data_IF_035558142906
#
_entry.id   IF_035558142906
#
_cell.length_a   1.000
_cell.length_b   1.000
_cell.length_c   1.000
_cell.angle_alpha   90.00
_cell.angle_beta   90.00
_cell.angle_gamma   90.00
#
_symmetry.space_group_name_H-M   'P 1'
#
loop_
_entity.id
_entity.type
_entity.pdbx_description
1 polymer ?
#
# COMPACT_ATOMS: atom_id res chain seq x y z
N UNK A 1 11.07 9.93 14.71
CA UNK A 1 11.04 10.28 13.30
C UNK A 1 11.97 9.97 12.41
N UNK A 2 13.47 10.96 12.63
CA UNK A 2 14.78 11.02 12.23
C UNK A 2 15.47 9.76 12.05
N UNK A 3 14.92 8.74 12.39
CA UNK A 3 15.92 7.50 12.60
C UNK A 3 15.43 6.79 11.08
N UNK A 4 14.15 6.31 10.91
CA UNK A 4 13.98 5.76 9.62
C UNK A 4 14.45 6.50 8.21
N UNK A 5 14.10 7.43 8.48
CA UNK A 5 14.64 7.99 6.97
C UNK A 5 16.35 8.14 6.97
N UNK A 6 16.95 7.50 7.85
CA UNK A 6 18.43 7.63 7.79
C UNK A 6 18.68 5.76 7.44
N UNK A 7 17.82 4.77 7.65
CA UNK A 7 17.65 3.86 7.61
C UNK A 7 17.35 3.45 6.47
N UNK A 8 16.24 4.22 5.92
CA UNK A 8 15.81 3.99 4.43
C UNK A 8 16.88 4.50 3.11
N UNK A 9 17.75 5.63 3.37
CA UNK A 9 18.71 6.26 2.65
C UNK A 9 19.88 5.37 2.83
N UNK A 10 20.50 4.45 4.06
CA UNK A 10 21.58 3.71 4.02
C UNK A 10 21.02 2.45 3.21
N UNK A 11 19.83 2.14 3.15
CA UNK A 11 19.57 0.47 2.19
C UNK A 11 19.58 1.47 0.67
N UNK A 12 18.84 2.28 0.42
CA UNK A 12 18.98 3.04 -1.40
C UNK A 12 20.43 3.19 -1.21
N UNK A 13 21.94 3.70 -0.58
CA UNK A 13 22.89 3.70 -1.24
C UNK A 13 23.67 2.32 -1.28
N UNK A 14 23.40 1.53 0.26
CA UNK A 14 24.06 0.08 -0.41
C UNK A 14 23.65 -0.46 -1.11
N UNK A 15 22.09 -0.46 -1.78
CA UNK A 15 21.53 -1.50 -2.97
C UNK A 15 22.07 -0.37 -4.75
N UNK A 16 21.93 0.79 -4.57
CA UNK A 16 22.59 1.14 -5.76
C UNK A 16 24.21 1.04 -6.17
N UNK A 17 24.84 0.57 -4.79
CA UNK A 17 25.92 0.34 -5.17
C UNK A 17 26.38 -1.20 -5.52
N UNK A 18 25.24 -2.08 -5.70
CA UNK A 18 25.16 -2.93 -6.17
C UNK A 18 25.52 -3.27 -7.70
N UNK A 19 24.58 -2.24 -8.04
CA UNK A 19 24.22 -2.07 -9.97
C UNK A 19 25.19 -2.38 -10.77
N UNK A 20 26.49 -1.90 -10.03
CA UNK A 20 27.36 -1.62 -11.28
C UNK A 20 28.69 -2.27 -10.81
N UNK A 21 28.67 -3.58 -9.88
CA UNK A 21 30.05 -4.18 -9.49
C UNK A 21 29.96 -5.45 -9.58
N UNK A 22 31.31 -6.20 -10.02
CA UNK A 22 31.52 -7.72 -10.51
C UNK A 22 31.24 -8.45 -8.62
N UNK A 23 30.98 -9.38 -8.98
CA UNK A 23 30.50 -10.39 -7.95
C UNK A 23 30.62 -9.79 -6.28
N UNK A 24 32.46 -9.85 -6.03
CA UNK A 24 32.94 -9.80 -5.37
C UNK A 24 32.76 -8.42 -4.35
N UNK A 25 32.59 -7.31 -5.04
CA UNK A 25 31.90 -6.75 -4.55
C UNK A 25 30.15 -6.18 -4.51
N UNK A 26 29.53 -7.09 -4.93
CA UNK A 26 28.34 -7.61 -4.61
C UNK A 26 28.00 -7.98 -3.45
N UNK A 27 28.78 -8.87 -3.12
CA UNK A 27 28.75 -9.59 -2.01
C UNK A 27 28.83 -8.92 -0.54
N UNK A 28 29.74 -7.73 -0.74
CA UNK A 28 30.23 -6.54 0.44
C UNK A 28 29.19 -5.52 0.28
N UNK A 29 28.23 -5.74 -0.48
CA UNK A 29 27.28 -4.55 -0.50
C UNK A 29 25.95 -5.13 0.20
N UNK A 30 25.78 -7.04 0.19
CA UNK A 30 24.81 -7.48 0.59
C UNK A 30 25.42 -7.73 2.58
N UNK A 31 26.39 -7.79 2.22
CA UNK A 31 26.82 -7.96 3.98
C UNK A 31 26.46 -6.05 4.41
N UNK A 32 26.94 -4.83 3.74
CA UNK A 32 25.91 -3.59 4.41
C UNK A 32 24.98 -3.73 4.56
N UNK A 33 24.01 -4.38 3.92
CA UNK A 33 22.49 -4.48 3.92
C UNK A 33 21.84 -4.90 4.93
N UNK A 34 22.84 -6.17 5.74
CA UNK A 34 22.83 -7.22 6.45
C UNK A 34 23.21 -6.68 7.74
N UNK A 35 24.39 -5.77 7.94
CA UNK A 35 24.50 -5.42 9.23
C UNK A 35 23.76 -4.03 9.09
N UNK A 36 23.43 -3.27 8.43
CA UNK A 36 22.23 -2.36 8.31
C UNK A 36 20.53 -2.26 9.33
N UNK A 37 20.23 -4.05 8.69
CA UNK A 37 18.94 -4.47 8.82
C UNK A 37 19.30 -4.95 10.58
N UNK A 38 20.76 -5.51 10.64
CA UNK A 38 20.64 -6.08 12.11
C UNK A 38 20.85 -4.89 13.13
N UNK A 39 21.75 -3.55 12.65
CA UNK A 39 21.46 -2.47 13.37
C UNK A 39 20.32 -1.94 13.97
N UNK A 40 19.04 -1.80 13.14
CA UNK A 40 17.79 -0.92 12.83
C UNK A 40 17.05 -1.78 13.94
N UNK A 41 16.99 -2.96 13.92
CA UNK A 41 16.41 -4.17 14.55
C UNK A 41 16.61 -4.51 15.88
N UNK A 42 18.12 -4.57 16.73
CA UNK A 42 18.63 -4.00 17.49
C UNK A 42 18.31 -2.58 18.22
N UNK A 43 17.92 -1.67 17.55
CA UNK A 43 17.84 -0.17 18.06
C UNK A 43 16.37 -0.04 18.38
N UNK A 44 15.64 -0.70 17.54
CA UNK A 44 14.61 -0.80 17.85
C UNK A 44 13.77 -1.77 18.17
N UNK A 45 14.40 -2.95 18.91
CA UNK A 45 14.46 -4.03 19.82
C UNK A 45 13.03 -4.38 20.33
N UNK A 46 12.67 -3.48 21.16
CA UNK A 46 11.35 -2.79 21.83
C UNK A 46 9.97 -2.73 20.73
N UNK A 47 10.23 -1.95 19.84
CA UNK A 47 9.02 -2.34 18.92
C UNK A 47 8.63 -3.46 18.34
N UNK A 48 9.40 -4.55 17.83
CA UNK A 48 9.33 -5.29 17.38
C UNK A 48 9.39 -6.84 18.48
N UNK A 49 8.03 -7.38 18.35
CA UNK A 49 7.72 -9.08 18.84
C UNK A 49 9.28 -9.95 18.34
N UNK A 50 10.13 -11.21 19.23
CA UNK A 50 10.90 -11.03 18.59
C UNK A 50 10.58 -12.37 17.47
N UNK A 51 9.89 -12.94 17.24
CA UNK A 51 8.54 -13.52 16.04
C UNK A 51 9.35 -12.68 14.37
N UNK A 52 8.84 -11.08 14.96
CA UNK A 52 8.85 -9.99 13.71
C UNK A 52 10.36 -9.84 13.34
N UNK A 53 11.26 -10.15 14.52
CA UNK A 53 12.57 -9.61 13.74
C UNK A 53 13.10 -10.96 12.99
N UNK A 54 13.02 -12.09 13.48
CA UNK A 54 13.58 -13.66 12.69
C UNK A 54 12.60 -13.08 11.11
N UNK A 55 11.39 -12.65 10.98
CA UNK A 55 10.99 -12.53 9.88
C UNK A 55 11.70 -11.40 9.00
N UNK A 56 11.79 -10.56 9.46
CA UNK A 56 12.36 -9.43 8.31
C UNK A 56 13.61 -9.92 8.19
N UNK A 57 14.03 -10.58 9.03
CA UNK A 57 15.42 -11.35 8.53
C UNK A 57 15.63 -12.31 7.40
N UNK A 58 14.56 -13.20 7.53
CA UNK A 58 14.61 -14.01 6.70
C UNK A 58 13.62 -13.38 5.25
N UNK A 59 12.80 -12.74 5.28
CA UNK A 59 12.44 -11.53 4.21
C UNK A 59 13.67 -10.90 3.52
N UNK A 60 14.67 -10.57 3.80
CA UNK A 60 15.76 -9.64 3.63
C UNK A 60 17.30 -10.65 3.13
N UNK A 61 17.15 -11.73 3.60
CA UNK A 61 18.00 -13.06 2.63
C UNK A 61 17.20 -13.61 1.78
N UNK A 62 15.77 -13.83 1.68
CA UNK A 62 15.46 -14.45 0.86
C UNK A 62 15.42 -13.56 -0.82
N UNK A 63 15.75 -11.82 -0.34
CA UNK A 63 15.92 -11.04 -1.55
C UNK A 63 17.05 -10.87 -1.78
N UNK A 64 18.10 -11.29 -1.05
CA UNK A 64 19.30 -11.46 -1.60
C UNK A 64 19.71 -12.30 -2.24
N UNK A 65 18.89 -13.42 -1.76
CA UNK A 65 19.11 -14.76 -2.95
C UNK A 65 18.41 -14.73 -4.46
N UNK A 66 17.39 -14.34 -4.16
CA UNK A 66 16.91 -13.42 -5.29
C UNK A 66 17.27 -12.68 -6.49
N UNK A 67 17.73 -11.50 -5.83
CA UNK A 67 19.14 -10.79 -6.92
C UNK A 67 20.08 -11.85 -7.38
N UNK A 68 20.58 -12.47 -5.73
CA UNK A 68 22.19 -13.08 -6.24
C UNK A 68 21.60 -14.17 -7.97
N UNK A 69 20.42 -14.85 -7.69
CA UNK A 69 19.85 -15.73 -9.00
C UNK A 69 19.82 -14.84 -10.03
N UNK A 70 18.80 -13.08 -10.16
CA UNK A 70 19.47 -13.24 -11.42
C UNK A 70 20.62 -12.40 -12.03
N UNK A 71 21.00 -12.17 -10.87
CA UNK A 71 22.73 -11.76 -11.19
C UNK A 71 23.77 -12.63 -11.82
N UNK A 72 23.67 -13.89 -11.52
CA UNK A 72 24.34 -15.18 -12.23
C UNK A 72 23.85 -14.94 -14.20
N UNK A 73 25.25 -14.91 -14.52
CA UNK A 73 24.81 -15.23 -16.20
C UNK A 73 23.98 -16.40 -16.60
N UNK A 74 23.15 -16.55 -17.53
CA UNK A 74 22.86 -16.95 -18.23
C UNK A 74 24.00 -17.94 -18.91
N UNK A 75 24.60 -18.41 -18.21
CA UNK A 75 25.79 -19.29 -18.66
C UNK A 75 26.11 -20.88 -18.32
N UNK A 76 24.94 -21.15 -19.55
CA UNK A 76 24.61 -22.58 -19.13
C UNK A 76 23.35 -23.45 -19.59
N UNK A 77 22.21 -22.14 -20.05
CA UNK A 77 21.27 -23.37 -20.83
C UNK A 77 21.59 -23.45 -22.28
N UNK A 78 22.33 -24.28 -22.44
CA UNK A 78 22.82 -24.97 -23.97
C UNK A 78 21.14 -25.38 -24.57
N UNK A 79 20.56 -24.34 -25.38
CA UNK A 79 19.78 -25.22 -26.20
C UNK A 79 20.18 -26.35 -27.81
N UNK A 80 19.90 -27.51 -27.14
CA UNK A 80 20.33 -28.44 -27.74
C UNK A 80 19.59 -28.05 -29.28
N UNK A 81 20.72 -27.95 -30.49
CA UNK A 81 20.67 -27.90 -31.53
C UNK A 81 19.80 -29.08 -32.48
N UNK A 82 18.66 -28.79 -32.33
CA UNK A 82 17.46 -29.60 -33.66
C UNK A 82 17.90 -28.91 -35.03
N UNK A 83 18.25 -29.53 -35.59
CA UNK A 83 18.35 -28.49 -36.94
C UNK A 83 17.31 -29.99 -37.53
N UNK A 84 16.46 -29.62 -38.64
CA UNK A 84 15.87 -30.05 -39.60
C UNK A 84 14.11 -30.58 -38.92
N UNK A 85 12.87 -30.37 -39.26
CA UNK A 85 12.07 -30.71 -40.17
C UNK A 85 11.03 -29.63 -40.29
N UNK A 86 10.62 -29.34 -42.07
CA UNK A 86 10.03 -29.48 -42.83
C UNK A 86 9.12 -27.88 -43.01
N UNK A 87 9.02 -27.20 -43.97
CA UNK A 87 8.67 -25.97 -44.94
C UNK A 87 7.42 -26.66 -44.70
N UNK A 88 6.39 -25.25 -44.30
CA UNK A 88 5.10 -24.88 -44.66
C UNK A 88 4.94 -23.44 -44.64
N UNK A 89 4.04 -22.96 -45.44
CA UNK A 89 4.09 -21.47 -45.84
C UNK A 89 3.29 -20.44 -44.69
N UNK A 90 3.98 -19.08 -45.37
CA UNK A 90 3.22 -17.42 -44.66
C UNK A 90 1.76 -17.70 -44.52
N UNK A 91 1.24 -17.04 -43.44
CA UNK A 91 0.33 -16.03 -43.59
C UNK A 91 0.68 -14.75 -43.06
N UNK A 92 0.34 -14.08 -43.95
CA UNK A 92 1.25 -12.37 -44.30
C UNK A 92 0.43 -11.91 -42.86
N UNK A 93 1.41 -10.82 -42.27
CA UNK A 93 1.38 -9.93 -41.54
C UNK A 93 1.96 -9.10 -41.61
N UNK A 94 1.89 -7.97 -41.78
CA UNK A 94 2.33 -6.75 -42.69
C UNK A 94 3.78 -6.35 -41.62
N UNK A 95 4.56 -5.25 -42.47
CA UNK A 95 4.90 -4.41 -41.71
C UNK A 95 5.44 -3.66 -40.91
N UNK A 96 4.49 -2.99 -40.05
CA UNK A 96 4.23 -2.08 -39.18
C UNK A 96 4.19 -2.46 -38.10
N UNK A 97 3.33 -3.86 -37.62
CA UNK A 97 3.35 -3.99 -36.21
C UNK A 97 5.04 -4.19 -35.21
N UNK A 98 5.75 -4.39 -35.99
CA UNK A 98 6.78 -4.67 -35.50
C UNK A 98 7.97 -3.44 -34.61
N UNK A 99 8.01 -2.32 -35.30
CA UNK A 99 8.63 -0.82 -35.30
C UNK A 99 7.88 -0.06 -33.42
N UNK A 100 6.73 -0.86 -33.61
CA UNK A 100 6.24 -0.13 -32.29
C UNK A 100 6.51 -0.36 -31.08
N UNK A 101 6.20 -2.04 -30.88
CA UNK A 101 7.27 -2.94 -30.03
C UNK A 101 8.59 -2.97 -29.61
N UNK A 102 9.40 -2.68 -30.91
CA UNK A 102 10.58 -2.45 -30.68
C UNK A 102 10.81 -1.20 -29.12
N UNK A 103 10.26 -0.16 -29.80
CA UNK A 103 10.30 0.77 -28.95
C UNK A 103 9.76 0.70 -27.37
N UNK A 104 9.16 -0.21 -27.07
CA UNK A 104 8.76 -0.86 -25.82
C UNK A 104 9.39 -1.40 -24.93
N UNK A 105 10.19 -2.35 -25.80
CA UNK A 105 11.04 -3.39 -25.69
C UNK A 105 12.67 -2.83 -25.19
N UNK A 106 13.52 -1.64 -25.82
CA UNK A 106 14.20 -0.66 -25.64
C UNK A 106 14.73 -0.25 -24.93
N UNK A 107 13.09 0.72 -24.78
CA UNK A 107 13.09 1.33 -23.56
C UNK A 107 13.34 0.76 -22.07
N UNK A 108 12.86 -0.72 -22.12
CA UNK A 108 12.95 -1.76 -21.19
C UNK A 108 14.54 -2.15 -20.51
N UNK A 109 15.44 -2.26 -21.59
CA UNK A 109 16.91 -3.48 -21.45
C UNK A 109 17.43 -2.48 -20.92
N UNK A 110 17.43 -1.15 -21.48
CA UNK A 110 19.01 0.12 -20.95
C UNK A 110 18.32 0.80 -19.10
N UNK A 111 17.50 -0.32 -18.21
CA UNK A 111 17.06 0.58 -16.86
C UNK A 111 17.01 -0.53 -15.98
N UNK A 112 17.77 -1.91 -16.54
CA UNK A 112 17.96 -3.22 -15.38
C UNK A 112 19.00 -2.83 -14.02
N UNK A 113 19.51 -1.74 -14.51
CA UNK A 113 20.54 -1.32 -13.08
C UNK A 113 19.40 0.12 -12.34
N UNK A 114 18.03 0.17 -12.33
CA UNK A 114 17.16 1.04 -11.73
C UNK A 114 16.43 -0.01 -11.37
N UNK A 115 15.71 -0.62 -12.13
CA UNK A 115 14.46 -2.10 -11.54
C UNK A 115 14.60 -2.65 -10.40
N UNK A 116 16.18 -3.01 -10.18
CA UNK A 116 16.73 -3.94 -8.82
C UNK A 116 16.37 -2.86 -7.86
N UNK A 117 16.91 -1.82 -8.30
CA UNK A 117 16.79 -0.90 -6.78
C UNK A 117 15.46 -0.23 -6.83
N UNK A 118 14.21 -0.14 -7.44
CA UNK A 118 12.93 0.10 -7.43
C UNK A 118 12.48 -0.81 -6.60
N UNK A 119 12.33 -2.04 -7.31
CA UNK A 119 12.25 -3.72 -6.89
C UNK A 119 12.43 -3.43 -5.21
N UNK A 120 13.95 -3.51 -5.16
CA UNK A 120 14.21 -3.68 -3.30
C UNK A 120 13.83 -2.83 -2.72
N UNK A 121 14.06 -1.24 -2.95
CA UNK A 121 13.34 -0.50 -2.15
C UNK A 121 11.92 -0.47 -1.77
N UNK A 122 11.23 -1.23 -3.25
CA UNK A 122 9.60 -1.00 -2.71
C UNK A 122 9.67 -2.78 -1.82
N UNK A 123 9.80 -4.00 -1.53
CA UNK A 123 10.19 -5.33 -1.37
C UNK A 123 10.74 -5.19 -0.11
N UNK A 124 11.65 -4.62 0.27
CA UNK A 124 11.95 -4.32 1.69
C UNK A 124 11.09 -3.23 2.57
N UNK A 125 10.56 -2.22 1.58
CA UNK A 125 9.63 -1.42 2.33
C UNK A 125 7.83 -2.11 2.19
N UNK A 126 7.64 -3.10 1.44
CA UNK A 126 6.35 -3.58 1.03
C UNK A 126 6.60 -4.80 1.98
N UNK A 127 7.41 -5.87 2.41
CA UNK A 127 7.45 -6.92 3.28
C UNK A 127 7.57 -6.06 4.56
N UNK A 128 8.59 -5.16 4.76
CA UNK A 128 8.90 -4.84 6.06
C UNK A 128 7.64 -3.78 6.43
N UNK A 129 7.00 -3.15 5.30
CA UNK A 129 5.30 -2.36 5.55
C UNK A 129 4.64 -3.47 5.73
N UNK A 130 4.11 -4.42 4.83
CA UNK A 130 3.34 -5.59 5.28
C UNK A 130 3.24 -6.21 6.25
N UNK A 131 4.63 -7.09 6.96
CA UNK A 131 4.55 -6.77 8.29
C UNK A 131 4.80 -6.22 9.51
N UNK A 132 5.21 -4.99 9.66
CA UNK A 132 4.89 -3.74 10.55
C UNK A 132 3.55 -3.76 10.67
N UNK A 133 3.04 -3.45 9.47
CA UNK A 133 1.23 -3.49 9.03
C UNK A 133 0.46 -4.66 9.36
N UNK A 134 0.79 -5.54 8.89
CA UNK A 134 0.34 -7.06 9.67
C UNK A 134 0.55 -7.02 11.27
N UNK A 135 1.41 -6.27 11.62
CA UNK A 135 1.58 -6.59 13.56
C UNK A 135 0.23 -4.97 13.65
N UNK A 136 0.64 -3.75 13.12
CA UNK A 136 -0.35 -2.75 13.62
C UNK A 136 -1.29 -2.98 13.64
N UNK A 137 -2.19 -4.03 12.24
CA UNK A 137 -3.22 -4.56 11.68
C UNK A 137 -3.45 -5.67 12.85
N UNK A 138 -3.09 -6.39 13.88
CA UNK A 138 -3.47 -7.21 14.49
C UNK A 138 -3.77 -6.58 15.69
N UNK A 139 -3.18 -5.61 16.29
CA UNK A 139 -3.88 -4.64 17.28
C UNK A 139 -5.12 -3.35 17.17
N UNK A 140 -5.01 -3.00 15.52
CA UNK A 140 -5.96 -2.05 14.91
C UNK A 140 -7.29 -2.67 14.94
N UNK A 141 -7.20 -3.73 13.81
CA UNK A 141 -8.44 -4.69 13.30
C UNK A 141 -9.81 -4.86 14.27
N UNK A 142 -9.89 -5.22 15.87
CA UNK A 142 -10.58 -4.98 16.67
C UNK A 142 -11.31 -4.20 16.58
N UNK A 143 -10.14 -2.48 16.62
CA UNK A 143 -10.64 -0.87 16.61
C UNK A 143 -11.09 -0.89 15.03
N UNK A 144 -11.12 -1.47 13.82
CA UNK A 144 -11.72 -1.45 12.95
C UNK A 144 -13.21 -1.81 12.96
N UNK A 145 -13.46 -3.30 13.19
CA UNK A 145 -15.29 -3.39 13.58
C UNK A 145 -15.87 -2.58 14.63
N UNK A 146 -15.12 -1.78 15.63
CA UNK A 146 -15.83 -0.87 16.57
C UNK A 146 -16.17 0.33 15.40
N UNK A 147 -14.77 0.75 14.80
CA UNK A 147 -15.19 1.94 14.07
C UNK A 147 -16.65 1.74 12.75
N UNK A 148 -16.47 0.63 12.23
CA UNK A 148 -17.62 -0.02 11.49
C UNK A 148 -18.97 -0.31 12.19
N UNK A 149 -19.06 -0.48 12.91
CA UNK A 149 -19.64 -0.60 14.07
C UNK A 149 -21.09 0.95 14.38
N UNK A 150 -19.87 2.06 14.00
CA UNK A 150 -20.15 3.19 15.17
C UNK A 150 -20.59 4.18 13.54
N UNK A 151 -19.80 3.74 12.38
CA UNK A 151 -20.71 4.35 11.35
C UNK A 151 -21.89 3.79 10.87
N UNK A 152 -22.19 2.52 11.26
CA UNK A 152 -23.80 2.01 10.88
C UNK A 152 -24.22 2.62 11.97
N UNK A 153 -24.35 3.07 13.00
CA UNK A 153 -25.13 3.41 14.04
C UNK A 153 -25.44 5.38 13.16
N UNK A 154 -24.20 5.68 12.52
CA UNK A 154 -24.38 6.91 12.33
C UNK A 154 -25.11 7.39 10.75
N UNK A 155 -24.94 5.97 9.95
CA UNK A 155 -26.07 6.01 8.82
C UNK A 155 -27.04 5.31 9.55
N UNK A 156 -27.60 4.57 10.44
CA UNK A 156 -28.95 4.64 10.91
C UNK A 156 -29.55 6.09 10.83
N UNK A 157 -29.03 6.70 11.83
CA UNK A 157 -29.64 7.91 12.06
C UNK A 157 -29.50 8.78 11.04
N UNK A 158 -28.31 9.08 10.02
CA UNK A 158 -28.81 9.83 8.79
C UNK A 158 -29.90 9.27 8.42
N UNK A 159 -29.98 8.26 8.29
CA UNK A 159 -31.26 7.55 7.16
C UNK A 159 -32.77 8.13 8.02
N UNK A 160 -32.78 7.91 9.44
CA UNK A 160 -34.19 8.28 10.01
C UNK A 160 -34.52 9.74 9.01
N UNK A 161 -32.89 10.77 9.85
CA UNK A 161 -33.52 11.41 9.26
C UNK A 161 -33.55 12.20 7.56
N UNK A 162 -33.16 11.55 7.03
CA UNK A 162 -33.67 11.39 5.33
C UNK A 162 -35.35 11.30 5.33
N UNK A 163 -35.98 10.24 6.28
CA UNK A 163 -36.97 9.98 5.70
C UNK A 163 -37.79 11.09 6.79
N UNK A 164 -37.76 11.70 8.16
CA UNK A 164 -38.06 11.99 9.10
C UNK A 164 -38.44 13.91 8.71
N UNK A 165 -36.83 14.25 8.05
CA UNK A 165 -36.62 15.83 8.18
C UNK A 165 -35.73 16.03 6.55
N UNK A 166 -35.74 15.83 5.48
CA UNK A 166 -34.70 15.79 5.17
C UNK A 166 -34.46 17.08 4.02
N UNK A 167 -35.64 18.24 4.93
CA UNK A 167 -34.85 19.30 4.74
C UNK A 167 -33.75 19.88 5.22
N UNK A 168 -34.20 19.94 6.65
CA UNK A 168 -33.07 20.46 7.92
C UNK A 168 -31.87 19.81 7.65
N UNK A 169 -31.75 18.07 7.88
CA UNK A 169 -30.59 17.38 7.43
C UNK A 169 -30.08 17.78 5.43
N UNK A 170 -30.51 18.41 4.80
CA UNK A 170 -29.86 19.40 3.41
C UNK A 170 -29.39 20.47 3.86
N UNK A 171 -30.15 20.98 4.87
CA UNK A 171 -29.50 22.53 5.33
C UNK A 171 -28.19 22.41 5.97
N UNK A 172 -28.03 21.66 6.88
CA UNK A 172 -27.23 21.18 7.88
C UNK A 172 -25.66 20.47 6.99
N UNK A 173 -26.03 19.53 6.62
CA UNK A 173 -24.94 18.82 5.76
C UNK A 173 -25.34 18.43 4.31
N UNK A 174 -25.82 19.39 3.71
CA UNK A 174 -25.92 18.77 2.12
C UNK A 174 -24.52 19.41 1.15
N UNK A 175 -23.91 21.08 1.58
CA UNK A 175 -23.25 21.95 0.97
C UNK A 175 -21.71 21.00 0.97
N UNK A 176 -21.37 20.30 2.42
CA UNK A 176 -19.90 19.74 2.18
C UNK A 176 -19.91 19.30 2.81
N UNK A 177 -18.47 18.26 3.58
CA UNK A 177 -18.25 17.78 4.38
C UNK A 177 -18.03 18.07 5.67
N UNK A 178 -19.07 17.94 6.64
CA UNK A 178 -19.59 18.47 8.06
C UNK A 178 -18.98 17.68 9.00
N UNK A 179 -18.41 18.68 10.24
CA UNK A 179 -17.86 17.24 11.25
C UNK A 179 -19.59 16.80 12.42
N UNK A 180 -19.04 15.78 12.68
CA UNK A 180 -20.55 14.74 13.11
C UNK A 180 -20.70 15.55 14.39
N UNK A 181 -20.11 16.28 15.00
CA UNK A 181 -20.29 17.22 16.37
C UNK A 181 -21.06 18.05 16.29
N UNK A 182 -21.25 18.70 15.23
CA UNK A 182 -22.11 19.70 14.11
C UNK A 182 -23.18 19.44 13.63
N UNK A 183 -23.75 18.07 13.14
CA UNK A 183 -25.15 17.80 12.33
C UNK A 183 -25.94 16.84 13.77
N UNK A 184 -25.04 15.72 14.82
CA UNK A 184 -25.64 14.89 15.76
C UNK A 184 -24.42 15.26 16.54
N UNK A 185 -24.50 15.85 17.82
CA UNK A 185 -23.92 16.39 18.65
C UNK A 185 -23.97 15.33 20.13
N UNK A 186 -25.51 14.21 20.12
CA UNK A 186 -25.47 13.65 20.89
C UNK A 186 -24.52 11.87 20.46
N UNK A 187 -24.84 12.02 19.27
CA UNK A 187 -23.90 10.86 18.78
C UNK A 187 -22.72 10.76 18.43
N UNK A 188 -22.28 11.85 18.46
CA UNK A 188 -20.61 12.29 18.30
C UNK A 188 -20.48 12.30 20.06
N UNK A 189 -21.12 12.35 20.90
CA UNK A 189 -20.64 11.97 22.57
C UNK A 189 -20.67 10.26 22.73
N UNK A 190 -21.27 9.74 22.27
CA UNK A 190 -21.67 8.15 21.66
C UNK A 190 -19.96 7.82 21.46
N UNK A 191 -19.02 8.60 20.68
CA UNK A 191 -18.06 7.87 20.04
C UNK A 191 -17.10 7.15 20.97
N UNK A 192 -16.78 6.04 20.50
CA UNK A 192 -16.60 4.81 20.91
C UNK A 192 -14.77 5.74 21.62
N UNK A 193 -14.30 5.54 23.35
CA UNK A 193 -13.09 5.72 23.91
C UNK A 193 -12.34 4.48 23.21
N UNK A 194 -12.63 3.75 23.02
CA UNK A 194 -11.37 2.80 22.29
C UNK A 194 -10.54 3.20 21.07
N UNK A 195 -11.49 3.85 20.03
CA UNK A 195 -11.02 4.65 19.21
C UNK A 195 -10.01 5.67 19.54
N UNK A 196 -9.04 5.90 18.20
CA UNK A 196 -7.47 6.62 18.08
C UNK A 196 -8.62 8.05 18.86
N UNK A 197 -7.07 8.63 20.04
CA UNK A 197 -7.81 10.13 19.98
C UNK A 197 -8.19 10.94 18.98
N UNK A 198 -7.13 10.86 17.83
CA UNK A 198 -7.08 11.82 16.91
C UNK A 198 -8.10 11.27 15.97
N UNK A 199 -9.10 10.29 15.82
CA UNK A 199 -9.95 9.93 15.41
C UNK A 199 -11.67 10.78 15.42
N UNK A 200 -11.80 11.40 13.95
CA UNK A 200 -12.84 12.01 14.01
C UNK A 200 -14.11 11.71 12.57
N UNK A 201 -14.78 12.35 13.09
CA UNK A 201 -16.11 11.31 11.96
C UNK A 201 -16.80 12.82 10.99
N UNK A 202 -16.67 12.97 9.72
CA UNK A 202 -17.05 14.15 9.17
C UNK A 202 -18.33 13.51 8.37
N UNK A 203 -19.01 13.86 7.97
CA UNK A 203 -20.35 13.62 7.23
C UNK A 203 -20.56 14.81 5.94
N UNK A 204 -21.17 14.28 4.81
CA UNK A 204 -22.16 14.88 4.07
C UNK A 204 -23.17 14.35 3.78
N UNK A 205 -24.54 14.95 3.66
CA UNK A 205 -25.89 14.14 3.58
C UNK A 205 -26.95 15.44 3.14
N UNK A 206 -28.04 14.79 1.88
CA UNK A 206 -29.06 15.70 1.68
C UNK A 206 -29.81 14.81 1.85
N UNK A 207 -31.00 14.62 0.87
CA UNK A 207 -32.40 14.16 0.57
C UNK A 207 -32.52 12.46 0.40
N UNK A 208 -31.17 12.27 0.15
CA UNK A 208 -31.08 11.41 -1.16
C UNK A 208 -29.84 10.67 -1.24
N UNK A 209 -28.36 11.29 -0.73
CA UNK A 209 -27.30 10.90 -0.70
C UNK A 209 -26.73 10.81 0.66
N UNK A 210 -25.68 10.04 1.48
CA UNK A 210 -24.99 10.36 2.25
C UNK A 210 -23.57 9.62 2.35
N UNK A 211 -22.79 10.30 2.70
CA UNK A 211 -21.39 9.75 2.98
C UNK A 211 -20.50 10.09 4.12
N UNK A 212 -20.75 9.22 5.02
CA UNK A 212 -20.13 8.98 6.19
C UNK A 212 -18.47 8.88 6.42
N UNK A 213 -17.43 9.63 6.85
CA UNK A 213 -16.09 9.11 6.53
C UNK A 213 -15.63 9.30 7.85
N UNK A 214 -14.39 8.48 8.35
CA UNK A 214 -14.07 8.57 9.54
C UNK A 214 -12.32 8.85 8.97
N UNK A 215 -11.37 9.59 9.70
CA UNK A 215 -10.17 10.24 9.45
C UNK A 215 -9.33 9.07 9.53
N UNK A 216 -8.09 9.67 9.08
CA UNK A 216 -6.73 8.85 8.73
C UNK A 216 -6.90 7.43 10.00
N UNK A 217 -6.34 8.09 11.05
CA UNK A 217 -5.79 6.54 12.35
C UNK A 217 -5.65 5.30 11.93
N UNK A 218 -7.13 5.12 11.51
CA UNK A 218 -6.80 3.42 10.92
C UNK A 218 -7.31 2.99 9.56
N UNK A 219 -7.44 4.29 8.97
CA UNK A 219 -7.05 3.79 7.15
C UNK A 219 -6.29 3.15 6.69
N UNK A 220 -5.11 3.13 7.27
CA UNK A 220 -4.01 2.03 6.50
C UNK A 220 -4.29 0.44 6.69
N UNK A 221 -4.97 0.48 7.95
CA UNK A 221 -5.36 -1.27 8.52
C UNK A 221 -7.01 -1.09 7.75
N UNK A 222 -7.43 -0.80 7.44
CA UNK A 222 -8.86 -0.82 6.48
C UNK A 222 -8.77 -1.00 5.33
N UNK A 223 -7.49 -0.40 4.62
CA UNK A 223 -7.48 -0.89 3.31
C UNK A 223 -6.66 -1.92 2.52
N UNK A 224 -6.61 -2.30 4.13
CA UNK A 224 -5.82 -4.01 3.90
C UNK A 224 -7.02 -4.78 4.10
N UNK A 225 -7.78 -4.49 5.63
CA UNK A 225 -8.72 -5.36 6.16
C UNK A 225 -10.01 -5.29 5.52
N UNK A 226 -10.54 -4.20 4.59
CA UNK A 226 -12.09 -4.00 4.33
C UNK A 226 -11.45 -2.80 3.13
N UNK A 227 -11.36 -3.45 1.99
CA UNK A 227 -10.91 -2.23 0.60
C UNK A 227 -12.32 -1.75 0.47
N UNK A 228 -13.26 -2.20 0.42
CA UNK A 228 -14.72 -1.67 0.07
C UNK A 228 -15.39 -0.52 1.18
N UNK A 229 -14.18 0.18 2.34
CA UNK A 229 -14.62 1.06 3.02
C UNK A 229 -13.59 2.21 2.65
N UNK A 230 -12.38 1.65 1.88
CA UNK A 230 -11.82 3.08 1.87
C UNK A 230 -12.60 3.87 0.48
N UNK A 231 -12.45 5.26 0.87
CA UNK A 231 -13.22 6.49 -0.06
C UNK A 231 -12.49 6.41 -1.47
N UNK A 232 -13.23 6.03 -2.19
CA UNK A 232 -12.31 6.01 -3.43
C UNK A 232 -12.26 7.20 -4.60
N UNK A 233 -13.39 8.46 -3.90
CA UNK A 233 -12.64 9.38 -4.21
C UNK A 233 -11.46 10.69 -3.74
N UNK A 234 -10.98 10.13 -2.48
CA UNK A 234 -9.65 10.15 -1.47
C UNK A 234 -8.81 9.45 -1.22
N UNK A 235 -8.71 8.66 -2.40
CA UNK A 235 -7.46 7.62 -2.30
C UNK A 235 -6.79 7.44 -3.52
N UNK A 236 -6.92 8.77 -3.90
CA UNK A 236 -6.60 8.82 -6.06
C UNK A 236 -5.36 9.54 -5.38
N UNK A 237 -4.38 10.14 -3.97
CA UNK A 237 -3.42 10.80 -3.76
C UNK A 237 -2.45 10.10 -3.38
N UNK A 238 -1.17 9.75 -3.79
CA UNK A 238 -0.55 8.53 -4.02
C UNK A 238 0.40 8.18 -3.07
N UNK A 239 -0.45 8.86 -1.22
CA UNK A 239 0.50 8.62 -0.11
C UNK A 239 -0.79 7.75 0.54
N UNK A 240 -1.36 6.94 0.21
CA UNK A 240 -1.95 5.89 1.25
C UNK A 240 -3.59 6.24 1.66
N UNK A 241 -4.38 5.50 2.27
CA UNK A 241 -5.54 6.10 2.32
C UNK A 241 -6.00 7.11 3.50
N UNK A 242 -6.56 7.87 3.06
CA UNK A 242 -6.82 9.24 4.02
C UNK A 242 -8.05 9.00 4.63
N UNK A 243 -8.77 8.37 4.01
CA UNK A 243 -10.30 8.71 5.15
C UNK A 243 -11.01 6.72 4.46
N UNK A 244 -11.87 6.13 4.91
CA UNK A 244 -12.96 4.75 5.07
C UNK A 244 -13.91 5.37 5.87
N UNK A 245 -15.09 4.77 5.48
CA UNK A 245 -16.54 4.98 5.59
C UNK A 245 -17.40 4.18 4.82
N UNK A 246 -18.89 4.90 5.42
CA UNK A 246 -19.84 4.17 4.68
C UNK A 246 -20.52 5.14 3.68
N UNK A 247 -21.06 4.77 2.47
CA UNK A 247 -21.94 5.93 1.65
C UNK A 247 -22.97 5.17 0.78
N UNK A 248 -24.40 5.75 0.29
CA UNK A 248 -24.94 5.18 -1.09
C UNK A 248 -24.32 5.15 -2.06
N UNK A 249 -24.95 4.85 -3.06
CA UNK A 249 -24.35 5.43 -4.38
C UNK A 249 -24.27 6.60 -5.08
N UNK A 250 -25.62 7.69 -4.11
CA UNK A 250 -25.42 8.88 -4.83
C UNK A 250 -24.39 9.40 -3.86
N UNK A 251 -24.09 9.47 -2.93
CA UNK A 251 -23.10 10.18 -1.78
C UNK A 251 -21.36 9.62 -2.47
N UNK A 252 -21.29 8.68 -3.00
CA UNK A 252 -19.92 7.51 -3.47
C UNK A 252 -18.91 8.64 -4.31
N UNK A 253 -19.68 9.28 -4.88
CA UNK A 253 -19.18 10.62 -5.74
C UNK A 253 -18.46 11.81 -4.79
N UNK A 254 -19.37 12.12 -4.15
CA UNK A 254 -18.46 13.26 -2.74
C UNK A 254 -16.94 13.22 -2.45
#
# INVERSE_FOLDING_TARGET
MLDSQKYTETLRRAVSSIEDTESDSREKSYDKIRKANERFLDKHRDLFAPEAVVQLTAALEEMIAAHRREAEPLADKAIPNSTHLSNGPLGDAGPEASAAWRRFLVGMFLGIGIGVVGTLSVFLLSEGETLALQLANKKNLPQVEIAVGFLDRIREEVTSRQRDDADGLSAVAGAKMIGLKSVMPELAREMPKTLPKSSAVVLRADATGYKILFNWPLCATVQYARPDLVDPVRARDVLGCSHFGIWNEAGAKW
#
